data_IF_654016319356
#
_entry.id   IF_654016319356
#
_cell.length_a   1.000
_cell.length_b   1.000
_cell.length_c   1.000
_cell.angle_alpha   90.00
_cell.angle_beta   90.00
_cell.angle_gamma   90.00
#
_symmetry.space_group_name_H-M   'P 1'
#
loop_
_entity.id
_entity.type
_entity.pdbx_description
1 polymer ?
#
# COMPACT_ATOMS: atom_id res chain seq x y z
N UNK A 1 -12.63 31.43 -12.00
CA UNK A 1 -12.66 30.80 -11.00
C UNK A 1 -10.75 29.68 -10.68
N UNK A 2 -9.81 31.39 -9.95
CA UNK A 2 -8.79 30.45 -9.85
C UNK A 2 -8.17 29.47 -9.12
N UNK A 3 -8.40 28.08 -8.85
CA UNK A 3 -8.47 27.64 -8.08
C UNK A 3 -6.76 26.94 -7.95
N UNK A 4 -6.58 27.97 -6.89
CA UNK A 4 -5.08 27.76 -6.18
C UNK A 4 -4.48 26.68 -6.12
N UNK A 5 -3.62 26.53 -7.00
CA UNK A 5 -3.12 24.69 -7.76
C UNK A 5 -2.53 24.84 -6.31
N UNK A 6 -3.05 23.68 -5.76
CA UNK A 6 -2.68 22.98 -4.48
C UNK A 6 -1.15 22.26 -5.18
N UNK A 7 -0.10 22.98 -4.60
CA UNK A 7 1.70 22.57 -4.85
C UNK A 7 2.23 21.80 -3.62
N UNK A 8 2.15 20.60 -3.78
CA UNK A 8 3.28 20.00 -3.11
C UNK A 8 4.57 19.22 -3.18
N UNK A 9 5.49 19.87 -2.29
CA UNK A 9 7.29 18.75 -2.40
C UNK A 9 6.63 17.53 -2.50
N UNK A 10 7.62 16.93 -3.62
CA UNK A 10 6.89 15.83 -3.78
C UNK A 10 7.73 14.69 -3.18
N UNK A 11 8.93 15.45 -2.08
CA UNK A 11 9.58 14.41 -1.56
C UNK A 11 8.34 14.36 0.10
N UNK A 12 7.41 15.03 0.29
CA UNK A 12 6.93 15.08 1.14
C UNK A 12 5.80 14.01 1.08
N UNK A 13 5.04 13.66 -0.61
CA UNK A 13 4.46 13.30 -1.17
C UNK A 13 4.95 11.27 -0.76
N UNK A 14 6.44 11.42 -1.49
CA UNK A 14 7.31 9.92 -0.83
C UNK A 14 6.79 9.63 0.55
N UNK A 15 7.44 10.60 1.68
CA UNK A 15 7.34 10.56 2.74
C UNK A 15 6.13 10.31 3.59
N UNK A 16 4.69 10.46 2.95
CA UNK A 16 3.50 10.33 2.95
C UNK A 16 2.93 8.99 2.41
N UNK A 17 2.96 8.86 1.62
CA UNK A 17 2.82 7.21 0.83
C UNK A 17 3.62 6.06 1.55
N UNK A 18 5.22 6.68 2.09
CA UNK A 18 5.77 5.49 2.94
C UNK A 18 5.32 4.93 4.25
N UNK A 19 4.65 6.15 4.53
CA UNK A 19 3.90 5.96 6.09
C UNK A 19 2.49 5.52 5.60
N UNK A 20 1.79 5.71 4.83
CA UNK A 20 0.60 5.19 3.99
C UNK A 20 0.38 3.36 4.27
N UNK A 21 1.43 3.26 3.42
CA UNK A 21 1.87 2.10 2.74
C UNK A 21 2.28 0.77 4.04
N UNK A 22 3.14 1.78 4.61
CA UNK A 22 3.16 0.90 6.25
C UNK A 22 2.35 0.78 7.10
N UNK A 23 1.53 2.11 7.43
CA UNK A 23 -0.02 1.74 8.11
C UNK A 23 -0.77 0.39 7.55
N UNK A 24 -0.74 0.55 6.32
CA UNK A 24 -1.84 -0.54 5.38
C UNK A 24 -1.32 -2.30 5.79
N UNK A 25 0.16 -2.39 5.75
CA UNK A 25 0.90 -3.38 6.13
C UNK A 25 0.86 -4.11 7.72
N UNK A 26 0.49 -2.77 8.64
CA UNK A 26 0.26 -3.17 9.94
C UNK A 26 -0.35 -4.65 10.12
N UNK A 27 -1.01 -4.92 9.84
CA UNK A 27 -2.30 -5.98 10.17
C UNK A 27 -1.35 -7.30 10.17
N UNK A 28 -0.58 -7.27 8.44
CA UNK A 28 0.57 -8.61 8.25
C UNK A 28 1.26 -8.49 9.41
N UNK A 29 2.20 -7.66 9.44
CA UNK A 29 3.35 -7.46 10.83
C UNK A 29 2.73 -8.11 11.91
N UNK A 30 1.43 -7.60 12.68
CA UNK A 30 0.84 -8.13 14.04
C UNK A 30 0.38 -9.49 13.67
N UNK A 31 0.15 -10.03 12.26
CA UNK A 31 -0.50 -11.30 12.34
C UNK A 31 0.72 -12.41 12.84
N UNK A 32 1.86 -12.13 12.34
CA UNK A 32 3.55 -12.80 12.74
C UNK A 32 3.64 -13.29 14.14
N UNK A 33 3.22 -12.27 15.24
CA UNK A 33 3.24 -12.22 16.47
C UNK A 33 2.08 -12.31 17.48
N UNK A 34 1.04 -12.23 16.86
CA UNK A 34 -0.70 -12.23 17.63
C UNK A 34 -1.40 -13.48 16.88
N UNK A 35 -1.50 -14.24 17.66
CA UNK A 35 -2.50 -15.43 17.16
C UNK A 35 -4.05 -15.23 16.93
N UNK A 36 -4.68 -13.92 17.69
CA UNK A 36 -5.95 -13.73 17.71
C UNK A 36 -6.09 -12.64 16.59
N UNK A 37 -5.45 -11.73 16.10
CA UNK A 37 -5.09 -10.91 15.23
C UNK A 37 -4.98 -11.41 13.98
N UNK A 38 -3.56 -12.85 13.64
CA UNK A 38 -3.76 -13.78 12.77
C UNK A 38 -5.16 -14.44 11.95
N UNK A 39 -6.30 -15.15 13.49
CA UNK A 39 -7.14 -15.55 13.12
C UNK A 39 -8.45 -15.04 12.34
N UNK A 40 -8.12 -13.37 13.17
CA UNK A 40 -8.69 -12.41 12.33
C UNK A 40 -8.88 -11.93 10.75
N UNK A 41 -7.45 -12.10 10.61
CA UNK A 41 -7.14 -12.13 9.05
C UNK A 41 -7.49 -13.09 8.35
N UNK A 42 -7.24 -14.02 8.68
CA UNK A 42 -7.52 -15.50 8.20
C UNK A 42 -9.02 -15.72 7.67
N UNK A 43 -9.80 -15.48 9.00
CA UNK A 43 -11.35 -15.14 9.02
C UNK A 43 -11.52 -14.26 7.92
N UNK A 44 -11.20 -13.14 7.67
CA UNK A 44 -11.28 -11.72 6.92
C UNK A 44 -11.01 -12.51 5.20
N UNK A 45 -9.81 -13.57 5.09
CA UNK A 45 -9.60 -13.86 3.88
C UNK A 45 -10.04 -15.53 3.56
N UNK A 46 -10.47 -16.12 4.26
CA UNK A 46 -10.96 -17.47 3.59
C UNK A 46 -12.45 -18.11 4.59
N UNK A 47 -12.54 -16.96 5.51
CA UNK A 47 -14.34 -17.33 6.26
C UNK A 47 -14.09 -18.18 7.75
N UNK A 48 -14.84 -18.90 8.16
CA UNK A 48 -14.75 -19.45 9.21
C UNK A 48 -14.59 -20.66 8.80
N UNK A 49 -13.68 -21.37 9.78
CA UNK A 49 -13.03 -22.76 10.22
C UNK A 49 -12.26 -23.05 9.04
N UNK A 50 -11.43 -22.07 8.91
CA UNK A 50 -10.32 -22.62 7.69
C UNK A 50 -9.64 -24.10 8.05
N UNK A 51 -9.32 -24.82 7.01
CA UNK A 51 -7.54 -25.75 7.03
C UNK A 51 -6.78 -25.37 8.01
N UNK A 52 -6.32 -26.47 8.29
CA UNK A 52 -4.55 -26.26 8.33
C UNK A 52 -3.81 -25.75 7.22
N UNK A 53 -4.13 -26.02 6.26
CA UNK A 53 -3.33 -25.93 5.01
C UNK A 53 -3.64 -24.60 4.58
N UNK A 54 -4.98 -23.95 4.83
CA UNK A 54 -5.19 -22.64 4.41
C UNK A 54 -4.50 -21.43 5.50
N UNK A 55 -4.12 -21.67 6.58
CA UNK A 55 -3.16 -21.45 7.62
C UNK A 55 -2.26 -21.18 7.42
N UNK A 56 -1.71 -22.16 7.28
CA UNK A 56 0.17 -22.76 6.52
C UNK A 56 0.19 -21.34 5.35
N UNK A 57 -0.78 -21.71 4.15
CA UNK A 57 -0.83 -20.67 3.50
C UNK A 57 -1.15 -19.16 3.95
N UNK A 58 -2.02 -18.58 5.34
CA UNK A 58 -2.01 -17.34 5.23
C UNK A 58 -0.11 -17.16 5.87
N UNK A 59 -0.13 -17.87 6.66
CA UNK A 59 1.08 -17.94 7.29
C UNK A 59 2.42 -17.04 6.33
N UNK A 60 2.89 -18.49 5.13
CA UNK A 60 3.36 -17.69 4.07
C UNK A 60 3.06 -16.32 3.31
N UNK A 61 1.69 -15.84 3.38
CA UNK A 61 1.45 -14.96 2.72
C UNK A 61 1.57 -13.52 3.66
N UNK A 62 1.49 -13.65 4.40
CA UNK A 62 1.44 -12.82 5.72
C UNK A 62 2.76 -12.21 5.44
N UNK A 63 4.30 -13.45 5.77
CA UNK A 63 5.44 -13.13 6.02
C UNK A 63 6.27 -12.72 4.44
N UNK A 64 5.77 -13.15 2.98
CA UNK A 64 5.65 -12.66 1.75
C UNK A 64 5.43 -10.93 1.51
N UNK A 65 4.17 -11.04 1.94
CA UNK A 65 3.69 -9.98 1.54
C UNK A 65 4.11 -8.48 2.54
N UNK A 66 4.12 -9.08 3.62
CA UNK A 66 4.91 -7.92 4.92
C UNK A 66 6.28 -7.83 4.43
N UNK A 67 7.14 -8.76 3.52
CA UNK A 67 8.55 -8.00 3.92
C UNK A 67 8.73 -7.54 2.69
N UNK A 68 7.19 -7.78 1.39
CA UNK A 68 7.17 -7.09 0.12
C UNK A 68 7.35 -5.61 0.49
N UNK A 69 6.06 -5.40 1.66
CA UNK A 69 5.64 -4.18 1.82
C UNK A 69 6.94 -3.14 2.54
N UNK A 70 8.01 -3.74 3.34
CA UNK A 70 9.02 -3.39 3.75
C UNK A 70 9.87 -2.91 2.79
N UNK A 71 10.31 -3.72 1.59
CA UNK A 71 10.85 -3.44 0.54
C UNK A 71 10.68 -2.01 -0.28
N UNK A 72 9.28 -1.99 -0.28
CA UNK A 72 8.34 -1.04 -1.36
C UNK A 72 8.73 0.30 -0.71
N UNK A 73 8.93 0.32 1.09
CA UNK A 73 8.71 1.44 1.91
C UNK A 73 10.50 2.02 1.54
N UNK A 74 11.38 1.52 1.69
CA UNK A 74 12.88 1.18 1.22
C UNK A 74 13.15 1.72 0.24
N UNK A 75 12.53 1.26 -0.63
CA UNK A 75 12.48 2.04 -2.23
C UNK A 75 11.85 3.68 -2.30
N UNK A 76 11.13 3.83 -1.71
CA UNK A 76 10.39 5.28 -2.06
C UNK A 76 11.03 6.45 -0.67
N UNK A 77 11.88 5.43 0.56
CA UNK A 77 12.78 6.38 1.12
C UNK A 77 14.28 6.84 -0.05
N UNK A 78 14.80 5.38 -0.14
CA UNK A 78 16.01 5.53 -1.16
C UNK A 78 15.38 6.71 -2.18
N UNK A 79 14.51 6.75 -2.77
CA UNK A 79 14.02 7.57 -4.25
C UNK A 79 14.15 9.04 -3.61
N UNK A 80 13.82 9.20 -2.27
CA UNK A 80 13.90 10.82 -1.84
C UNK A 80 15.23 11.13 -1.84
N UNK A 81 16.13 10.77 -2.09
CA UNK A 81 17.71 10.90 -2.38
C UNK A 81 17.51 11.75 -3.56
N UNK A 82 16.98 11.54 -4.90
CA UNK A 82 17.41 12.28 -6.02
C UNK A 82 16.52 13.99 -5.63
N UNK A 83 17.52 15.03 -6.67
CA UNK A 83 17.39 15.84 -6.39
C UNK A 83 16.58 16.77 -7.53
N UNK A 84 17.10 16.06 -8.56
CA UNK A 84 16.66 16.71 -10.01
C UNK A 84 14.92 16.31 -9.83
N UNK A 85 13.64 17.62 -10.14
CA UNK A 85 12.43 17.10 -10.26
C UNK A 85 12.00 16.49 -10.95
N UNK A 86 12.43 16.18 -12.43
CA UNK A 86 11.65 15.47 -13.35
C UNK A 86 12.20 13.95 -13.29
N UNK A 87 13.45 13.50 -12.99
CA UNK A 87 13.66 12.41 -12.19
C UNK A 87 12.69 11.74 -11.30
N UNK A 88 12.46 12.85 -9.65
CA UNK A 88 11.40 12.62 -9.16
C UNK A 88 9.99 12.50 -9.38
N UNK A 89 9.54 13.35 -10.75
CA UNK A 89 8.15 13.14 -11.20
C UNK A 89 8.21 11.98 -11.67
N UNK A 90 9.91 11.17 -12.72
CA UNK A 90 9.62 10.03 -13.63
C UNK A 90 9.49 8.81 -12.33
N UNK A 91 9.86 8.60 -10.84
CA UNK A 91 10.00 7.72 -10.07
C UNK A 91 8.57 8.13 -9.05
N UNK A 92 8.14 8.68 -9.02
CA UNK A 92 6.87 9.00 -8.86
C UNK A 92 5.33 8.40 -9.63
N UNK A 93 5.87 8.06 -11.17
CA UNK A 93 4.91 7.18 -11.97
C UNK A 93 4.86 6.30 -11.74
N UNK A 94 6.14 5.48 -11.41
CA UNK A 94 6.59 4.29 -11.45
C UNK A 94 6.48 3.95 -9.81
N UNK A 95 6.31 4.74 -9.07
CA UNK A 95 5.49 4.38 -7.92
C UNK A 95 4.11 4.24 -7.55
N UNK A 96 3.33 5.33 -8.25
CA UNK A 96 1.83 4.94 -9.21
C UNK A 96 1.15 3.64 -9.19
N UNK A 97 2.44 3.54 -10.47
CA UNK A 97 2.34 1.97 -11.15
C UNK A 97 2.36 0.60 -9.96
N UNK A 98 3.37 0.20 -9.57
CA UNK A 98 3.33 -0.36 -8.54
C UNK A 98 2.62 -0.41 -7.25
N UNK A 99 2.08 0.75 -6.80
CA UNK A 99 1.06 1.06 -5.79
C UNK A 99 -0.27 0.60 -6.35
N UNK A 100 -0.52 0.81 -7.35
CA UNK A 100 -1.59 -0.44 -8.36
C UNK A 100 -1.82 -1.19 -8.34
N UNK A 101 -0.62 -1.89 -8.89
CA UNK A 101 -0.79 -3.52 -8.77
C UNK A 101 -1.01 -4.24 -7.48
N UNK A 102 -0.53 -3.23 -6.27
CA UNK A 102 -0.75 -3.59 -4.91
C UNK A 102 -2.10 -3.13 -4.23
N UNK A 103 -2.83 -2.31 -4.70
CA UNK A 103 -3.92 -2.14 -4.37
C UNK A 103 -4.91 -2.62 -5.25
N UNK A 104 -4.75 -3.00 -6.32
CA UNK A 104 -5.75 -2.94 -7.16
C UNK A 104 -6.54 -4.47 -7.05
N UNK A 105 -5.86 -5.53 -6.25
CA UNK A 105 -6.32 -6.71 -6.35
C UNK A 105 -7.44 -7.04 -4.95
N UNK A 106 -7.49 -5.61 -4.09
CA UNK A 106 -8.35 -5.93 -2.93
C UNK A 106 -9.53 -4.47 -3.28
N UNK A 107 -9.52 -3.80 -4.05
CA UNK A 107 -10.23 -3.37 -4.87
C UNK A 107 -11.24 -3.94 -5.73
N UNK A 108 -10.59 -4.85 -6.50
CA UNK A 108 -11.39 -5.73 -7.54
C UNK A 108 -11.93 -7.24 -7.05
N UNK A 109 -11.58 -7.54 -5.43
CA UNK A 109 -12.12 -8.67 -4.19
C UNK A 109 -13.38 -7.70 -3.76
N UNK A 110 -13.37 -7.09 -3.63
CA UNK A 110 -14.49 -6.11 -2.42
C UNK A 110 -15.45 -5.93 -3.82
N UNK A 111 -15.31 -5.49 -4.91
CA UNK A 111 -16.04 -5.06 -5.67
C UNK A 111 -17.02 -6.50 -6.50
N UNK A 112 -16.31 -7.81 -6.11
CA UNK A 112 -16.80 -8.81 -6.54
C UNK A 112 -17.76 -9.93 -5.61
N UNK A 113 -17.50 -8.99 -4.06
CA UNK A 113 -17.90 -9.50 -2.69
C UNK A 113 -17.25 -10.38 -2.28
N UNK A 114 -15.98 -10.80 -2.76
CA UNK A 114 -14.93 -11.30 -2.03
C UNK A 114 -14.30 -11.26 -0.79
N UNK A 115 -14.05 -12.34 -0.09
CA UNK A 115 -13.12 -11.89 1.20
C UNK A 115 -11.89 -11.06 0.60
N UNK A 116 -11.91 -9.91 1.46
CA UNK A 116 -10.41 -9.00 1.06
C UNK A 116 -10.68 -8.13 2.40
N UNK A 117 -8.96 -7.43 2.23
CA UNK A 117 -9.28 -6.39 3.54
C UNK A 117 -10.31 -5.28 3.52
N UNK A 118 -10.19 -4.90 4.66
CA UNK A 118 -11.50 -4.45 5.24
C UNK A 118 -10.92 -2.77 4.46
N UNK A 119 -12.32 -2.01 4.13
CA UNK A 119 -12.40 -1.02 3.42
C UNK A 119 -11.79 0.20 3.32
N UNK A 120 -11.36 0.63 5.03
CA UNK A 120 -10.16 1.53 5.64
C UNK A 120 -8.53 1.20 4.62
N UNK A 121 -8.12 -0.23 4.38
CA UNK A 121 -6.98 -0.26 3.55
C UNK A 121 -7.14 0.18 2.42
N UNK A 122 -8.49 -0.57 1.81
CA UNK A 122 -8.53 -0.24 0.41
C UNK A 122 -8.51 1.28 0.04
N UNK A 123 -9.01 2.27 0.78
CA UNK A 123 -9.26 3.70 0.68
C UNK A 123 -8.00 4.06 0.90
N UNK A 124 -6.91 3.74 1.75
CA UNK A 124 -5.63 4.26 1.81
C UNK A 124 -5.13 3.72 0.80
N UNK A 125 -4.89 2.51 0.12
CA UNK A 125 -4.19 1.95 -1.01
C UNK A 125 -4.42 3.08 -2.26
N UNK A 126 -5.71 3.51 -2.37
CA UNK A 126 -6.31 3.91 -3.48
C UNK A 126 -5.78 5.61 -3.41
N UNK A 127 -5.77 5.87 -2.10
CA UNK A 127 -5.14 7.29 -1.96
C UNK A 127 -3.64 7.76 -1.93
N UNK A 128 -2.93 6.47 -1.25
CA UNK A 128 -1.23 6.48 -1.89
C UNK A 128 -1.49 6.23 -3.47
N UNK A 129 -1.74 5.55 -4.14
CA UNK A 129 -1.63 5.64 -5.92
C UNK A 129 -2.06 6.93 -6.33
N UNK A 130 -3.11 7.84 -5.97
CA UNK A 130 -3.53 9.08 -6.30
C UNK A 130 -2.78 10.20 -6.13
N UNK A 131 -2.17 10.21 -4.43
CA UNK A 131 -0.91 10.84 -4.27
C UNK A 131 0.48 10.96 -5.27
N UNK A 132 0.42 9.58 -5.38
CA UNK A 132 1.69 9.24 -6.42
C UNK A 132 1.77 9.43 -7.90
N UNK A 133 0.37 9.38 -8.52
CA UNK A 133 0.01 9.97 -9.93
C UNK A 133 0.32 11.59 -9.83
N UNK A 134 -0.20 11.94 -8.87
CA UNK A 134 -0.54 13.37 -8.26
C UNK A 134 1.07 14.12 -8.70
N UNK A 135 2.02 13.42 -7.60
CA UNK A 135 3.19 14.05 -7.57
C UNK A 135 3.95 13.57 -9.02
N UNK A 136 3.83 12.75 -9.92
CA UNK A 136 4.12 12.72 -11.54
C UNK A 136 3.75 13.85 -12.33
N UNK A 137 2.62 14.13 -11.47
CA UNK A 137 1.92 15.04 -12.88
C UNK A 137 2.54 17.03 -12.05
N UNK A 138 2.43 17.18 -10.90
CA UNK A 138 1.85 18.48 -9.90
C UNK A 138 2.74 18.56 -9.24
N UNK A 139 3.86 17.39 -8.84
CA UNK A 139 4.82 17.89 -7.97
C UNK A 139 5.77 19.29 -8.23
N UNK A 140 6.28 19.32 -6.71
CA UNK A 140 7.34 20.01 -6.99
C UNK A 140 8.61 19.97 -6.11
N UNK A 141 9.61 21.02 -5.90
CA UNK A 141 11.06 20.63 -5.21
C UNK A 141 10.26 21.75 -4.21
#
# INVERSE_FOLDING_TARGET
MNINQIEMNIKTIFRICAVLILIQGLPLFLSLFSPEFKMTLIADAFGANPSADAVIMFETFALVVGLMVLGIVFVIIGASSFTDLETLKRVSFLLFVLAGFFSLPDLIAFIKGNPTAPLPVILLGLATMGLFYYGSKKGTV
#
